data_IF_674689737979
#
_entry.id   IF_674689737979
#
_cell.length_a   1.000
_cell.length_b   1.000
_cell.length_c   1.000
_cell.angle_alpha   90.00
_cell.angle_beta   90.00
_cell.angle_gamma   90.00
#
_symmetry.space_group_name_H-M   'P 1'
#
loop_
_entity.id
_entity.type
_entity.pdbx_description
1 polymer ?
#
# COMPACT_ATOMS: atom_id res chain seq x y z
N UNK A 1 -15.98 -9.52 -5.90
CA UNK A 1 -15.79 -10.26 -6.03
C UNK A 1 -15.97 -11.25 -6.93
N UNK A 2 -16.96 -11.74 -5.68
CA UNK A 2 -18.10 -13.06 -5.28
C UNK A 2 -18.79 -13.25 -6.61
N UNK A 3 -19.92 -12.29 -6.78
CA UNK A 3 -20.62 -11.79 -7.82
C UNK A 3 -20.18 -12.38 -9.48
N UNK A 4 -19.13 -11.49 -9.24
CA UNK A 4 -18.22 -11.71 -11.11
C UNK A 4 -17.38 -12.81 -11.03
N UNK A 5 -16.90 -13.70 -10.22
CA UNK A 5 -16.19 -14.92 -10.11
C UNK A 5 -17.54 -16.07 -10.17
N UNK A 6 -18.64 -15.78 -9.92
CA UNK A 6 -19.41 -16.95 -10.12
C UNK A 6 -20.51 -16.29 -11.44
N UNK A 7 -20.23 -18.13 -12.44
CA UNK A 7 -20.70 -18.01 -13.57
C UNK A 7 -22.00 -17.06 -13.57
N UNK A 8 -22.54 -16.39 -14.94
CA UNK A 8 -23.68 -16.05 -14.71
C UNK A 8 -24.20 -15.24 -13.27
N UNK A 9 -24.00 -14.91 -12.29
CA UNK A 9 -24.30 -13.81 -11.08
C UNK A 9 -24.45 -12.35 -11.45
N UNK A 10 -23.73 -11.62 -11.89
CA UNK A 10 -23.80 -10.94 -12.84
C UNK A 10 -24.98 -10.33 -13.54
N UNK A 11 -24.72 -11.44 -14.78
CA UNK A 11 -25.83 -10.74 -15.75
C UNK A 11 -27.35 -11.07 -15.13
N UNK A 12 -27.53 -11.90 -14.70
CA UNK A 12 -28.65 -12.53 -13.75
C UNK A 12 -29.25 -11.55 -13.19
N UNK A 13 -27.68 -10.65 -11.92
CA UNK A 13 -28.38 -9.54 -11.04
C UNK A 13 -28.77 -8.73 -12.27
N UNK A 14 -28.22 -8.23 -12.83
CA UNK A 14 -28.50 -6.82 -13.72
C UNK A 14 -29.55 -7.02 -14.17
N UNK A 15 -29.96 -8.12 -14.84
CA UNK A 15 -31.30 -8.64 -15.33
C UNK A 15 -32.86 -8.23 -14.41
N UNK A 16 -32.19 -9.29 -13.13
CA UNK A 16 -33.42 -9.26 -11.63
C UNK A 16 -33.73 -7.86 -11.83
N UNK A 17 -32.79 -6.72 -11.65
CA UNK A 17 -32.61 -5.35 -11.14
C UNK A 17 -33.10 -4.31 -12.59
N UNK A 18 -32.91 -4.70 -13.39
CA UNK A 18 -33.68 -4.20 -14.88
C UNK A 18 -35.39 -4.33 -15.07
N UNK A 19 -35.56 -5.50 -14.82
CA UNK A 19 -36.42 -6.39 -14.99
C UNK A 19 -38.00 -5.87 -13.61
N UNK A 20 -37.04 -5.88 -12.96
CA UNK A 20 -37.94 -6.38 -10.87
C UNK A 20 -38.54 -7.80 -10.92
N UNK A 21 -38.32 -8.90 -11.81
CA UNK A 21 -38.61 -10.30 -11.47
C UNK A 21 -37.53 -11.02 -11.93
N UNK A 22 -37.52 -12.35 -10.53
CA UNK A 22 -37.13 -13.28 -10.95
C UNK A 22 -37.42 -14.20 -11.16
N UNK A 23 -36.73 -14.88 -12.30
CA UNK A 23 -36.88 -16.07 -13.14
C UNK A 23 -36.21 -17.10 -13.41
N UNK A 24 -36.87 -18.12 -12.60
CA UNK A 24 -36.08 -18.98 -12.29
C UNK A 24 -35.85 -20.09 -13.84
N UNK A 25 -34.47 -19.63 -14.39
CA UNK A 25 -33.96 -20.54 -15.78
C UNK A 25 -32.85 -21.20 -15.42
N UNK A 26 -32.87 -22.63 -16.46
CA UNK A 26 -31.91 -23.57 -16.13
C UNK A 26 -30.52 -22.85 -16.75
N UNK A 27 -29.52 -23.13 -16.15
CA UNK A 27 -28.03 -22.78 -17.28
C UNK A 27 -28.29 -23.93 -18.28
N UNK A 28 -28.06 -24.77 -18.51
CA UNK A 28 -28.45 -25.70 -20.30
C UNK A 28 -29.69 -24.68 -20.93
N UNK A 29 -30.65 -24.35 -20.63
CA UNK A 29 -31.84 -23.99 -21.28
C UNK A 29 -31.17 -22.18 -21.50
N UNK A 30 -30.25 -21.43 -21.01
CA UNK A 30 -29.64 -20.61 -21.50
C UNK A 30 -28.81 -20.49 -22.29
N UNK A 31 -28.24 -21.63 -22.71
CA UNK A 31 -27.24 -21.98 -23.35
C UNK A 31 -27.17 -23.11 -24.51
N UNK A 32 -28.83 -23.23 -24.54
CA UNK A 32 -29.47 -23.64 -25.73
C UNK A 32 -29.69 -25.56 -26.02
N UNK A 33 -29.01 -25.81 -24.90
CA UNK A 33 -28.18 -27.34 -24.72
C UNK A 33 -29.47 -28.11 -24.55
N UNK A 34 -30.94 -27.64 -24.18
CA UNK A 34 -32.28 -28.80 -23.99
C UNK A 34 -32.82 -28.20 -25.01
N UNK A 35 -33.65 -29.53 -26.09
CA UNK A 35 -34.77 -29.42 -26.72
C UNK A 35 -36.38 -29.67 -26.01
N UNK A 36 -36.37 -30.06 -25.03
CA UNK A 36 -37.46 -30.68 -23.93
C UNK A 36 -37.77 -29.47 -23.63
N UNK A 37 -39.06 -28.97 -23.60
CA UNK A 37 -39.97 -27.76 -23.03
C UNK A 37 -39.91 -27.92 -21.26
N UNK A 38 -39.37 -27.39 -20.53
CA UNK A 38 -39.69 -27.63 -19.14
C UNK A 38 -41.06 -26.69 -19.06
N UNK A 39 -41.50 -27.33 -17.60
CA UNK A 39 -42.21 -26.19 -16.65
C UNK A 39 -41.32 -24.56 -16.78
N UNK A 40 -42.45 -23.43 -17.13
CA UNK A 40 -41.93 -22.15 -16.74
C UNK A 40 -42.49 -21.65 -15.92
N UNK A 41 -41.59 -21.35 -14.67
CA UNK A 41 -42.19 -21.20 -12.99
C UNK A 41 -42.75 -19.64 -13.80
N UNK A 42 -43.56 -19.30 -12.37
CA UNK A 42 -43.92 -17.86 -12.97
C UNK A 42 -43.21 -16.90 -11.99
N UNK A 43 -42.88 -15.61 -13.23
CA UNK A 43 -41.81 -14.81 -12.65
C UNK A 43 -41.81 -14.27 -11.15
N UNK A 44 -41.11 -14.05 -10.57
CA UNK A 44 -41.93 -13.75 -8.81
C UNK A 44 -41.40 -12.11 -8.95
N UNK A 45 -41.95 -11.67 -8.52
CA UNK A 45 -41.46 -10.23 -8.56
C UNK A 45 -40.67 -9.89 -7.27
N UNK A 46 -40.03 -8.90 -7.45
CA UNK A 46 -39.06 -8.50 -6.57
C UNK A 46 -38.91 -6.76 -6.28
N UNK A 47 -38.79 -5.94 -5.61
CA UNK A 47 -38.48 -5.00 -4.81
C UNK A 47 -37.47 -4.94 -3.56
N UNK A 48 -36.46 -4.63 -4.27
CA UNK A 48 -34.86 -4.49 -3.34
C UNK A 48 -34.03 -3.52 -3.42
N UNK A 49 -33.52 -3.07 -2.67
CA UNK A 49 -31.96 -2.02 -2.73
C UNK A 49 -30.99 -3.14 -2.66
N UNK A 50 -30.09 -3.14 -3.26
CA UNK A 50 -28.75 -3.79 -3.76
C UNK A 50 -27.65 -2.53 -3.01
N UNK A 51 -26.58 -3.13 -2.40
CA UNK A 51 -25.08 -2.63 -2.08
C UNK A 51 -24.38 -3.64 -2.55
N UNK A 52 -23.08 -3.20 -3.06
CA UNK A 52 -22.15 -3.37 -3.96
C UNK A 52 -20.95 -3.01 -2.92
N UNK A 53 -20.67 -4.14 -2.78
CA UNK A 53 -19.06 -4.09 -1.55
C UNK A 53 -17.72 -4.47 -2.67
N UNK A 54 -17.09 -3.34 -2.87
CA UNK A 54 -15.47 -3.71 -3.68
C UNK A 54 -14.62 -2.86 -3.46
N UNK A 55 -13.22 -3.20 -3.92
CA UNK A 55 -12.59 -2.39 -4.14
C UNK A 55 -12.37 -1.49 -5.03
N UNK A 56 -11.97 -0.03 -5.17
CA UNK A 56 -12.18 0.85 -5.79
C UNK A 56 -11.96 0.79 -7.49
N UNK A 57 -10.75 -0.26 -7.30
CA UNK A 57 -10.58 -0.49 -8.99
C UNK A 57 -11.81 -1.55 -9.37
N UNK A 58 -12.23 -1.99 -8.76
CA UNK A 58 -13.32 -2.89 -9.51
C UNK A 58 -14.79 -2.19 -9.76
N UNK A 59 -14.59 -1.15 -9.56
CA UNK A 59 -15.79 -0.21 -9.44
C UNK A 59 -15.29 0.30 -10.65
N UNK A 60 -14.01 0.77 -10.76
CA UNK A 60 -13.90 1.75 -12.16
C UNK A 60 -13.87 0.91 -13.20
N UNK A 61 -13.13 -0.36 -13.04
CA UNK A 61 -13.36 -1.67 -13.92
C UNK A 61 -14.57 -1.63 -14.68
N UNK A 62 -15.65 -1.60 -13.60
CA UNK A 62 -17.41 -2.12 -14.19
C UNK A 62 -17.88 -1.20 -14.83
N UNK A 63 -17.01 0.39 -14.52
CA UNK A 63 -17.88 1.71 -14.87
C UNK A 63 -17.65 1.75 -16.16
N UNK A 64 -16.21 1.08 -16.18
CA UNK A 64 -15.74 1.54 -18.13
C UNK A 64 -16.41 0.48 -18.41
N UNK A 65 -16.22 -0.83 -18.52
CA UNK A 65 -16.46 -2.03 -19.44
C UNK A 65 -18.23 -2.26 -19.32
N UNK A 66 -18.49 -1.92 -18.63
CA UNK A 66 -19.99 -2.31 -18.33
C UNK A 66 -21.02 -1.26 -18.48
N UNK A 67 -21.73 -0.49 -19.80
CA UNK A 67 -22.50 0.41 -19.98
C UNK A 67 -23.58 0.49 -18.95
N UNK A 68 -24.33 -0.69 -18.41
CA UNK A 68 -25.42 -1.11 -17.66
C UNK A 68 -25.80 -0.99 -16.40
N UNK A 69 -24.13 -0.68 -16.14
CA UNK A 69 -23.58 -0.97 -14.04
C UNK A 69 -24.19 0.51 -14.03
N UNK A 70 -23.80 1.71 -14.47
CA UNK A 70 -23.83 3.08 -13.97
C UNK A 70 -25.36 3.50 -14.19
N UNK A 71 -26.31 2.44 -15.05
CA UNK A 71 -27.73 2.84 -14.75
C UNK A 71 -28.14 1.80 -14.12
N UNK A 72 -27.66 1.24 -13.48
CA UNK A 72 -28.46 0.44 -12.20
C UNK A 72 -27.95 0.55 -10.88
N UNK A 73 -26.53 1.30 -10.55
CA UNK A 73 -25.70 1.56 -9.59
C UNK A 73 -25.62 3.14 -9.65
N UNK A 74 -26.26 3.78 -9.36
CA UNK A 74 -26.10 5.48 -9.95
C UNK A 74 -25.78 5.90 -8.72
N UNK A 75 -25.39 5.52 -7.26
CA UNK A 75 -25.03 6.11 -5.91
C UNK A 75 -23.73 5.48 -5.99
N UNK A 76 -22.60 6.15 -5.88
CA UNK A 76 -21.43 5.93 -5.76
C UNK A 76 -21.20 6.11 -3.92
N UNK A 77 -20.69 5.14 -2.94
CA UNK A 77 -20.44 5.75 -1.76
C UNK A 77 -18.60 5.16 -1.26
N UNK A 78 -18.02 6.35 -2.02
CA UNK A 78 -16.47 5.96 -2.02
C UNK A 78 -16.24 6.20 -0.60
N UNK A 79 -15.24 5.55 0.36
CA UNK A 79 -14.85 5.35 1.31
C UNK A 79 -13.10 6.10 1.20
N UNK A 80 -12.68 6.90 2.44
CA UNK A 80 -11.45 7.42 2.27
C UNK A 80 -10.96 6.32 3.32
N UNK A 81 -9.62 6.42 2.39
CA UNK A 81 -8.49 5.26 3.40
C UNK A 81 -8.12 5.50 4.54
N UNK A 82 -8.26 7.17 5.03
CA UNK A 82 -7.67 8.07 5.73
C UNK A 82 -8.57 9.10 6.40
N UNK A 83 -8.26 9.45 7.27
CA UNK A 83 -9.49 10.22 8.06
C UNK A 83 -8.27 11.90 8.69
N UNK A 84 -8.45 13.31 8.62
CA UNK A 84 -7.65 14.07 9.16
C UNK A 84 -7.69 14.01 10.37
N UNK A 85 -6.08 14.27 10.93
CA UNK A 85 -5.80 13.89 12.48
C UNK A 85 -6.50 15.84 13.04
N UNK A 86 -7.00 15.82 13.22
CA UNK A 86 -6.95 17.01 13.85
C UNK A 86 -7.80 16.81 15.66
N UNK A 87 -8.35 17.96 16.48
CA UNK A 87 -8.81 17.71 17.78
C UNK A 87 -10.01 17.44 17.10
N UNK A 88 -10.92 17.61 16.48
CA UNK A 88 -12.43 17.17 16.57
C UNK A 88 -12.25 15.44 16.06
N UNK A 89 -11.57 15.09 15.27
CA UNK A 89 -11.07 13.56 15.07
C UNK A 89 -10.66 12.75 16.35
N UNK A 90 -10.33 13.27 16.99
CA UNK A 90 -9.40 12.19 18.53
C UNK A 90 -10.55 11.75 19.01
N UNK A 91 -11.43 12.63 18.95
CA UNK A 91 -12.91 11.81 20.11
C UNK A 91 -13.31 11.28 19.34
N UNK A 92 -13.88 11.10 18.17
CA UNK A 92 -14.60 10.34 17.54
C UNK A 92 -13.54 8.81 17.02
N UNK A 93 -12.29 8.86 16.48
CA UNK A 93 -11.22 8.02 16.38
C UNK A 93 -11.10 6.68 17.73
N UNK A 94 -11.39 7.62 19.18
CA UNK A 94 -11.19 6.70 20.60
C UNK A 94 -12.34 6.14 20.82
N UNK A 95 -13.85 6.90 20.48
CA UNK A 95 -14.98 5.94 20.05
C UNK A 95 -15.16 4.90 19.24
N UNK A 96 -14.37 5.28 18.19
CA UNK A 96 -13.96 3.58 16.81
C UNK A 96 -14.29 2.55 17.76
N UNK A 97 -12.27 3.40 18.20
CA UNK A 97 -11.24 2.23 18.79
C UNK A 97 -12.17 1.41 19.87
N UNK A 98 -12.99 2.52 20.71
CA UNK A 98 -13.42 1.57 21.90
C UNK A 98 -14.91 1.09 21.30
N UNK A 99 -15.62 1.11 20.67
CA UNK A 99 -16.31 0.43 19.52
C UNK A 99 -15.56 -1.09 18.76
N UNK A 100 -14.77 -0.69 18.15
CA UNK A 100 -13.51 -2.28 17.90
C UNK A 100 -13.77 -3.55 19.73
N UNK A 101 -13.00 -2.87 20.64
CA UNK A 101 -12.49 -3.61 21.46
C UNK A 101 -13.74 -3.78 22.24
N UNK A 102 -15.07 -3.49 22.38
CA UNK A 102 -15.87 -3.95 22.59
C UNK A 102 -16.79 -5.27 22.15
N UNK A 103 -16.43 -5.02 20.50
CA UNK A 103 -16.87 -5.90 19.81
C UNK A 103 -15.75 -7.20 19.58
N UNK A 104 -14.60 -7.23 19.96
CA UNK A 104 -13.35 -7.69 20.22
C UNK A 104 -13.50 -8.82 21.22
N UNK A 105 -14.69 -8.46 22.78
CA UNK A 105 -14.80 -8.45 23.85
C UNK A 105 -13.13 -8.67 24.36
N UNK A 106 -12.50 -7.62 24.53
CA UNK A 106 -11.28 -7.26 25.16
C UNK A 106 -11.52 -6.63 26.29
N UNK A 107 -10.60 -6.48 27.49
CA UNK A 107 -10.16 -5.58 28.62
C UNK A 107 -10.21 -4.38 27.93
N UNK A 108 -11.01 -3.57 29.00
CA UNK A 108 -10.93 -2.10 28.93
C UNK A 108 -9.64 -1.35 28.44
N UNK A 109 -9.58 -0.22 27.65
CA UNK A 109 -8.24 0.38 27.00
C UNK A 109 -7.89 1.41 27.88
N UNK A 110 -7.06 1.52 28.36
CA UNK A 110 -6.59 2.70 29.51
C UNK A 110 -5.89 3.86 28.46
N UNK A 111 -6.27 5.04 28.85
CA UNK A 111 -5.79 6.21 28.21
C UNK A 111 -4.37 5.96 26.98
N UNK A 112 -3.56 5.69 27.47
CA UNK A 112 -2.59 5.64 27.28
C UNK A 112 -2.44 4.72 25.94
N UNK A 113 -3.31 3.59 26.08
CA UNK A 113 -3.30 2.73 24.88
C UNK A 113 -4.38 2.95 23.61
N UNK A 114 -5.04 4.12 24.01
CA UNK A 114 -5.96 4.53 22.87
C UNK A 114 -5.00 6.00 22.41
N UNK A 115 -4.16 6.35 23.15
CA UNK A 115 -3.24 7.42 22.24
C UNK A 115 -2.34 6.62 21.89
N UNK A 116 -1.80 5.37 21.87
CA UNK A 116 -0.47 4.65 21.54
C UNK A 116 -1.21 4.14 20.34
N UNK A 117 -2.23 4.09 19.93
CA UNK A 117 -3.11 3.37 18.59
C UNK A 117 -3.33 4.45 18.00
N UNK A 118 -3.71 6.02 17.98
CA UNK A 118 -3.91 6.62 16.98
C UNK A 118 -2.66 6.89 17.09
N UNK A 119 -1.28 7.27 17.34
CA UNK A 119 0.09 7.27 16.89
C UNK A 119 0.24 6.16 15.90
N UNK A 120 0.30 4.91 16.54
CA UNK A 120 0.20 4.33 15.18
C UNK A 120 -0.64 3.98 13.89
N UNK A 121 -1.52 4.58 14.09
CA UNK A 121 -2.90 4.34 12.80
C UNK A 121 -2.47 5.92 12.13
N UNK A 122 -1.59 7.00 12.97
CA UNK A 122 -0.71 7.77 11.89
C UNK A 122 0.55 6.91 11.14
N UNK A 123 1.59 6.40 11.68
CA UNK A 123 2.32 5.58 11.06
C UNK A 123 1.86 4.68 9.60
N UNK A 124 0.80 4.12 10.14
CA UNK A 124 -0.07 3.17 9.47
C UNK A 124 -0.61 4.07 7.88
N UNK A 125 -0.83 5.25 8.01
CA UNK A 125 -1.19 6.16 6.46
C UNK A 125 -0.09 6.86 6.17
N UNK A 126 0.59 6.90 6.57
CA UNK A 126 2.99 7.31 6.18
C UNK A 126 2.40 8.70 6.45
N UNK A 127 1.23 9.21 6.94
CA UNK A 127 0.98 10.69 7.15
C UNK A 127 1.09 11.51 8.53
N UNK A 128 1.72 12.28 8.97
CA UNK A 128 1.71 13.08 10.53
C UNK A 128 0.22 13.89 10.76
N UNK A 129 -0.74 13.71 9.48
CA UNK A 129 -1.74 14.29 9.50
C UNK A 129 -2.92 13.80 9.17
N UNK A 130 -2.86 12.31 9.18
CA UNK A 130 -4.11 11.18 8.90
C UNK A 130 -3.92 10.19 10.04
N UNK A 131 -4.84 9.22 9.80
CA UNK A 131 -5.59 8.22 10.64
C UNK A 131 -6.08 7.60 9.77
N UNK A 132 -4.89 6.30 9.79
CA UNK A 132 -5.86 5.15 9.02
C UNK A 132 -7.11 5.10 9.41
N UNK A 133 -8.20 4.60 8.39
CA UNK A 133 -9.42 4.03 8.60
C UNK A 133 -9.49 2.65 8.20
N UNK A 134 -8.74 1.82 7.83
CA UNK A 134 -7.93 0.46 7.88
C UNK A 134 -8.60 -0.21 9.15
N UNK A 135 -9.75 -0.51 9.38
CA UNK A 135 -10.30 -1.58 10.84
C UNK A 135 -9.79 -2.83 10.94
N UNK A 136 -8.96 -3.46 9.95
CA UNK A 136 -8.90 -4.96 10.49
C UNK A 136 -7.15 -4.76 10.75
N UNK A 137 -6.30 -3.98 10.81
CA UNK A 137 -5.41 -3.99 11.23
C UNK A 137 -4.94 -3.21 12.72
N UNK A 138 -5.96 -2.66 12.86
CA UNK A 138 -6.05 -1.88 14.27
C UNK A 138 -6.91 -3.04 15.38
N UNK A 139 -7.67 -3.80 14.42
CA UNK A 139 -8.74 -4.98 15.20
C UNK A 139 -7.53 -5.92 15.51
N UNK A 140 -6.23 -6.31 14.59
CA UNK A 140 -5.14 -7.57 14.95
C UNK A 140 -4.52 -6.66 15.88
N UNK A 141 -4.00 -5.42 15.78
CA UNK A 141 -3.03 -5.27 16.99
C UNK A 141 -3.69 -4.65 18.34
N UNK A 142 -5.05 -4.51 18.38
CA UNK A 142 -5.99 -4.60 19.89
C UNK A 142 -6.20 -5.89 20.35
N UNK A 143 -6.28 -7.35 19.27
CA UNK A 143 -6.41 -8.42 19.79
C UNK A 143 -5.08 -8.72 20.03
N UNK A 144 -4.16 -8.70 19.80
CA UNK A 144 -2.90 -8.97 19.84
C UNK A 144 -2.03 -8.25 21.97
N UNK A 145 -2.87 -6.84 21.65
CA UNK A 145 -2.54 -6.46 22.77
C UNK A 145 -3.42 -6.74 23.88
N UNK A 146 -4.56 -6.64 23.81
CA UNK A 146 -5.06 -8.00 24.74
C UNK A 146 -4.42 -8.93 25.57
N UNK A 147 -4.23 -10.06 24.49
CA UNK A 147 -3.32 -11.08 24.67
C UNK A 147 -1.97 -10.59 25.45
N UNK A 148 -1.58 -9.69 25.10
CA UNK A 148 0.19 -9.30 25.98
C UNK A 148 -0.70 -8.63 27.58
N UNK A 149 -1.13 -8.21 27.97
CA UNK A 149 -2.25 -7.75 28.98
C UNK A 149 -2.86 -8.89 29.61
N UNK A 150 -3.12 -10.20 28.71
CA UNK A 150 -3.97 -11.26 29.67
C UNK A 150 -2.87 -11.54 30.37
N UNK A 151 -1.16 -12.24 29.52
CA UNK A 151 -0.29 -12.70 30.07
C UNK A 151 0.37 -11.63 31.45
N UNK A 152 0.71 -10.53 31.04
CA UNK A 152 0.65 -9.88 32.30
C UNK A 152 -0.26 -9.56 33.71
N UNK A 153 -0.69 -10.57 33.20
CA UNK A 153 -2.11 -10.60 34.90
C UNK A 153 -2.84 -9.26 35.22
N UNK A 154 -2.74 -8.09 33.71
CA UNK A 154 -3.44 -6.78 33.84
C UNK A 154 -4.56 -7.07 33.88
N UNK A 155 -5.55 -5.94 34.43
CA UNK A 155 -7.19 -5.71 34.33
C UNK A 155 -7.35 -4.65 33.03
N UNK A 156 -6.43 -3.66 32.51
CA UNK A 156 -6.50 -2.92 31.74
C UNK A 156 -5.26 -3.13 30.52
N UNK A 157 -5.68 -3.32 29.32
CA UNK A 157 -4.77 -2.73 28.18
C UNK A 157 -4.43 -1.62 27.78
N UNK A 158 -3.07 -1.22 28.52
CA UNK A 158 -2.10 -0.22 28.74
C UNK A 158 -1.23 -0.14 27.56
N UNK A 159 -0.37 1.40 27.22
CA UNK A 159 0.67 1.79 25.61
C UNK A 159 1.58 0.49 25.85
N UNK A 160 1.78 -0.10 27.09
CA UNK A 160 3.03 -1.02 27.16
C UNK A 160 2.61 -2.49 26.23
N UNK A 161 1.09 -2.42 26.33
CA UNK A 161 0.85 -3.99 25.98
C UNK A 161 0.25 -3.65 24.34
N UNK A 162 0.04 -2.62 23.95
CA UNK A 162 -0.25 -2.37 22.44
C UNK A 162 1.38 -2.07 21.88
N UNK A 163 2.34 -1.48 22.63
CA UNK A 163 3.82 -1.00 21.95
C UNK A 163 4.49 -2.70 22.28
N UNK A 164 4.05 -3.43 22.89
CA UNK A 164 4.93 -4.84 22.38
C UNK A 164 4.17 -5.52 21.59
N UNK A 165 2.76 -6.02 21.53
CA UNK A 165 1.78 -5.96 19.94
C UNK A 165 2.70 -5.86 18.41
N UNK A 166 3.19 -4.55 18.37
CA UNK A 166 3.63 -4.06 17.61
C UNK A 166 4.58 -4.26 17.14
N UNK A 167 6.11 -4.47 18.48
CA UNK A 167 7.36 -4.68 18.33
C UNK A 167 7.23 -6.46 17.80
N UNK A 168 6.43 -6.99 18.66
CA UNK A 168 6.64 -8.54 18.34
C UNK A 168 5.65 -8.57 16.62
N UNK A 169 4.85 -7.84 16.16
CA UNK A 169 4.61 -8.03 14.93
C UNK A 169 5.39 -7.26 13.56
N UNK A 170 6.66 -6.41 14.22
CA UNK A 170 7.56 -5.83 13.59
C UNK A 170 8.98 -7.00 13.44
N UNK A 171 8.50 -7.53 14.50
CA UNK A 171 9.61 -8.84 15.00
C UNK A 171 10.02 -10.02 14.06
N UNK A 172 8.31 -10.36 14.20
CA UNK A 172 8.20 -11.63 12.72
C UNK A 172 8.44 -11.43 11.78
N UNK A 173 8.37 -10.38 11.08
CA UNK A 173 8.47 -9.73 9.75
C UNK A 173 10.03 -9.22 9.70
N UNK A 174 11.00 -9.27 10.41
CA UNK A 174 12.20 -8.77 10.64
C UNK A 174 13.20 -9.54 10.04
N UNK A 175 12.77 -10.51 9.60
CA UNK A 175 14.12 -11.82 8.77
C UNK A 175 14.77 -11.35 7.80
N UNK A 176 14.20 -10.44 7.10
CA UNK A 176 15.07 -10.36 5.84
C UNK A 176 15.78 -9.02 5.95
N UNK A 177 15.41 -7.85 6.28
CA UNK A 177 15.70 -6.54 7.71
C UNK A 177 16.82 -7.15 7.92
N UNK A 178 16.82 -8.08 9.09
CA UNK A 178 18.08 -8.53 9.66
C UNK A 178 19.26 -8.92 9.21
N UNK A 179 18.78 -9.92 8.42
CA UNK A 179 19.74 -10.33 7.19
C UNK A 179 20.76 -9.56 6.31
N UNK A 180 19.78 -8.38 5.93
CA UNK A 180 20.46 -7.42 5.08
C UNK A 180 21.19 -6.55 6.49
N UNK A 181 20.99 -6.31 7.32
CA UNK A 181 21.88 -5.80 8.30
C UNK A 181 23.05 -6.40 8.68
N UNK A 182 22.55 -8.03 9.17
CA UNK A 182 24.07 -8.56 9.26
C UNK A 182 25.44 -8.94 7.79
N UNK A 183 24.52 -8.36 6.38
CA UNK A 183 25.73 -8.52 5.37
C UNK A 183 26.36 -7.26 5.51
N UNK A 184 25.52 -5.98 5.71
CA UNK A 184 26.29 -5.06 6.17
C UNK A 184 27.41 -5.37 7.60
N UNK A 185 26.79 -5.56 8.68
CA UNK A 185 27.99 -5.72 9.84
C UNK A 185 29.31 -6.29 9.50
N UNK A 186 28.60 -7.34 8.62
CA UNK A 186 29.56 -8.92 8.16
C UNK A 186 30.39 -8.00 7.10
N UNK A 187 30.56 -6.94 6.73
CA UNK A 187 31.30 -6.45 5.57
C UNK A 187 31.44 -6.67 4.04
N UNK A 188 30.07 -7.65 4.22
CA UNK A 188 29.79 -8.08 2.45
C UNK A 188 29.25 -7.22 1.64
N UNK A 189 28.40 -6.33 2.38
CA UNK A 189 27.62 -5.42 1.58
C UNK A 189 28.68 -3.92 2.18
N UNK A 190 29.06 -3.14 1.57
CA UNK A 190 30.26 -2.05 2.19
C UNK A 190 29.71 -0.83 2.27
N UNK A 191 29.08 -0.76 3.43
CA UNK A 191 28.15 0.55 3.29
C UNK A 191 29.26 1.53 5.08
N UNK A 192 29.99 2.43 4.35
CA UNK A 192 30.71 3.25 5.42
C UNK A 192 29.33 4.16 6.35
N UNK A 193 29.17 3.88 7.79
CA UNK A 193 28.77 4.73 8.55
C UNK A 193 29.10 5.65 9.45
N UNK A 194 30.59 6.03 8.94
CA UNK A 194 31.67 6.52 9.81
C UNK A 194 32.63 6.84 8.82
N UNK A 195 33.61 8.58 9.60
CA UNK A 195 34.28 8.69 8.37
C UNK A 195 33.65 9.50 7.32
N UNK A 196 34.75 10.11 6.33
CA UNK A 196 34.27 10.74 5.44
C UNK A 196 35.55 10.48 3.76
N UNK A 197 34.13 9.79 2.69
CA UNK A 197 35.13 10.08 1.80
C UNK A 197 34.06 10.62 0.39
N UNK A 198 35.14 11.45 -0.37
CA UNK A 198 35.03 12.16 -1.53
C UNK A 198 33.77 11.51 -2.62
N UNK A 199 32.76 11.92 -3.45
CA UNK A 199 32.14 11.45 -4.10
C UNK A 199 31.30 9.99 -4.23
N UNK A 200 31.45 9.99 -2.77
CA UNK A 200 29.99 8.49 -2.19
C UNK A 200 29.49 9.13 -1.03
N UNK A 201 27.77 8.76 -1.42
CA UNK A 201 27.07 8.58 -0.29
C UNK A 201 26.50 7.64 -0.06
N UNK A 202 25.76 7.51 1.12
CA UNK A 202 24.53 6.53 0.99
C UNK A 202 22.98 7.34 0.88
N UNK A 203 22.70 6.09 -0.67
CA UNK A 203 21.34 6.54 -0.76
C UNK A 203 20.62 5.44 0.26
N UNK A 204 19.41 6.28 0.35
CA UNK A 204 18.34 5.66 1.10
C UNK A 204 17.28 4.63 0.08
N UNK A 205 16.98 3.21 0.15
CA UNK A 205 15.57 2.84 -0.67
C UNK A 205 14.84 2.39 0.44
N UNK A 206 13.61 2.13 0.21
CA UNK A 206 12.75 1.41 0.92
C UNK A 206 12.29 0.37 0.15
N UNK A 207 12.33 -0.95 0.85
CA UNK A 207 11.93 -1.74 0.45
C UNK A 207 10.90 -2.56 1.12
N UNK A 208 9.72 -3.18 0.04
CA UNK A 208 8.19 -3.36 0.80
C UNK A 208 8.27 -4.72 0.25
N UNK A 209 8.10 -5.73 1.58
CA UNK A 209 8.03 -7.49 1.65
C UNK A 209 6.10 -7.33 2.01
N UNK A 210 5.49 -7.41 1.10
CA UNK A 210 3.99 -7.72 2.20
C UNK A 210 3.79 -6.69 2.37
N UNK A 211 3.60 -6.79 4.29
CA UNK A 211 3.08 -5.34 4.77
C UNK A 211 3.93 -5.04 5.75
N UNK A 212 5.31 -5.74 5.87
CA UNK A 212 6.51 -4.94 6.27
C UNK A 212 7.31 -3.72 5.17
N UNK A 213 7.72 -3.05 6.18
CA UNK A 213 8.91 -2.62 4.96
C UNK A 213 9.78 -2.03 5.69
N UNK A 214 10.99 -1.46 5.07
CA UNK A 214 12.19 -1.07 6.22
C UNK A 214 13.02 -0.32 5.05
N UNK A 215 13.86 0.43 5.09
CA UNK A 215 14.95 1.02 4.83
C UNK A 215 16.33 0.59 4.51
N UNK A 216 16.96 0.22 3.12
CA UNK A 216 18.04 0.01 2.68
C UNK A 216 19.02 0.84 2.60
N UNK A 217 20.23 0.91 2.93
CA UNK A 217 21.27 1.81 2.27
C UNK A 217 21.93 1.31 1.49
N UNK A 218 21.86 2.25 0.60
CA UNK A 218 22.89 1.70 -0.68
C UNK A 218 23.91 2.88 -0.94
N UNK A 219 25.08 2.00 -1.29
CA UNK A 219 26.23 3.38 -1.49
C UNK A 219 26.23 3.30 -3.23
N UNK A 220 26.14 4.93 -3.28
CA UNK A 220 26.32 5.57 -4.53
C UNK A 220 27.55 6.29 -4.19
N UNK A 221 28.57 6.32 -6.07
CA UNK A 221 29.75 6.69 -6.12
C UNK A 221 29.25 7.90 -7.47
N UNK A 222 30.30 9.00 -7.31
CA UNK A 222 30.39 9.64 -8.58
C UNK A 222 31.76 9.73 -8.95
N UNK A 223 32.16 9.45 -10.23
CA UNK A 223 33.17 9.98 -10.64
C UNK A 223 33.02 11.49 -11.55
N UNK A 224 34.43 12.05 -11.96
CA UNK A 224 34.36 13.48 -12.19
C UNK A 224 35.67 13.72 -12.97
N UNK A 225 35.10 13.99 -14.41
CA UNK A 225 36.92 13.83 -15.42
C UNK A 225 36.29 15.06 -16.22
N UNK A 226 37.48 15.69 -17.15
CA UNK A 226 36.86 16.67 -18.32
C UNK A 226 36.66 16.20 -19.24
N UNK A 227 36.00 16.78 -19.81
CA UNK A 227 34.98 16.06 -21.02
C UNK A 227 33.93 16.63 -21.83
N UNK A 228 32.91 16.44 -22.05
CA UNK A 228 31.78 16.76 -23.17
C UNK A 228 30.76 16.98 -22.41
N UNK A 229 30.25 17.07 -21.73
CA UNK A 229 28.87 17.57 -20.87
C UNK A 229 28.01 16.50 -20.51
N UNK A 230 28.77 14.95 -20.36
CA UNK A 230 28.33 14.14 -19.91
C UNK A 230 28.27 12.98 -18.83
N UNK A 231 26.81 13.14 -18.30
CA UNK A 231 26.88 12.43 -16.80
C UNK A 231 25.86 11.09 -17.41
N UNK A 232 26.83 10.61 -16.79
CA UNK A 232 26.19 9.09 -17.61
C UNK A 232 26.09 7.81 -16.03
N UNK A 233 24.78 7.83 -16.47
CA UNK A 233 24.00 6.64 -15.23
C UNK A 233 24.22 5.52 -15.09
N UNK A 234 25.24 4.29 -14.23
CA UNK A 234 25.91 3.06 -15.00
C UNK A 234 23.81 2.45 -14.76
N UNK A 235 23.52 2.25 -13.54
CA UNK A 235 22.41 1.64 -13.99
C UNK A 235 21.29 1.77 -14.98
N UNK A 236 21.41 2.80 -16.12
CA UNK A 236 20.67 3.36 -16.89
C UNK A 236 21.16 2.36 -18.20
N UNK A 237 22.39 2.30 -18.45
CA UNK A 237 23.36 1.96 -19.15
C UNK A 237 22.55 0.46 -19.83
N UNK A 238 23.41 -0.42 -17.95
CA UNK A 238 23.06 -1.25 -17.57
C UNK A 238 21.54 -2.20 -17.65
N UNK A 239 20.98 -0.96 -18.27
CA UNK A 239 18.91 -1.47 -17.87
C UNK A 239 19.02 -2.08 -16.53
N UNK A 240 19.33 -1.87 -15.74
CA UNK A 240 18.71 -1.90 -13.80
C UNK A 240 18.08 -0.79 -13.79
N UNK A 241 18.47 0.32 -14.20
CA UNK A 241 17.33 1.93 -14.22
C UNK A 241 16.28 1.51 -14.92
N UNK A 242 15.02 2.07 -14.17
CA UNK A 242 13.31 2.45 -14.13
C UNK A 242 13.46 3.35 -15.24
N UNK A 243 12.22 3.64 -15.65
CA UNK A 243 12.08 5.06 -16.37
C UNK A 243 12.19 6.51 -15.85
N UNK A 244 11.50 6.17 -14.13
CA UNK A 244 11.37 7.10 -13.73
C UNK A 244 12.90 7.92 -13.05
N UNK A 245 14.30 6.69 -12.75
CA UNK A 245 15.15 6.88 -11.77
C UNK A 245 15.63 7.42 -13.30
N UNK A 246 15.73 7.36 -14.68
CA UNK A 246 16.60 7.12 -16.03
C UNK A 246 15.82 8.77 -16.13
N UNK A 247 14.48 9.63 -15.67
CA UNK A 247 13.99 10.74 -16.07
C UNK A 247 14.81 11.83 -14.76
N UNK A 248 15.03 11.27 -13.18
CA UNK A 248 15.73 11.77 -12.86
C UNK A 248 17.18 12.21 -12.86
N UNK A 249 18.11 11.48 -13.06
CA UNK A 249 19.41 11.93 -13.35
C UNK A 249 19.55 12.87 -14.82
N UNK A 250 18.37 12.62 -15.82
CA UNK A 250 18.23 13.85 -16.59
C UNK A 250 17.80 15.04 -16.07
N UNK A 251 17.52 15.04 -15.54
CA UNK A 251 17.30 16.08 -14.51
C UNK A 251 18.42 16.77 -13.61
N UNK A 252 18.80 15.87 -13.34
CA UNK A 252 20.58 16.51 -12.74
C UNK A 252 21.19 16.59 -13.77
N UNK A 253 21.58 16.32 -14.88
CA UNK A 253 22.42 16.49 -15.81
C UNK A 253 21.76 17.44 -16.80
N UNK A 254 20.77 18.10 -16.76
CA UNK A 254 20.10 19.63 -17.03
C UNK A 254 20.69 20.37 -16.23
N UNK A 255 20.13 20.10 -14.88
CA UNK A 255 20.47 21.28 -13.47
C UNK A 255 22.05 21.82 -13.26
N UNK A 256 23.05 20.93 -13.79
CA UNK A 256 24.07 21.10 -13.99
C UNK A 256 25.00 21.50 -15.33
N UNK A 257 24.44 21.65 -16.32
CA UNK A 257 24.47 22.43 -17.46
C UNK A 257 24.22 23.99 -17.20
N UNK A 258 22.75 23.86 -16.40
CA UNK A 258 22.19 25.34 -16.38
C UNK A 258 22.72 25.96 -15.57
N UNK A 259 23.56 25.51 -14.16
CA UNK A 259 24.44 26.26 -12.95
C UNK A 259 25.63 26.71 -13.24
N UNK A 260 26.66 25.37 -14.44
CA UNK A 260 27.42 25.14 -13.98
C UNK A 260 28.11 25.66 -15.83
N UNK A 261 27.70 25.99 -16.71
CA UNK A 261 27.45 25.57 -17.83
C UNK A 261 26.38 27.05 -18.76
N UNK A 262 26.35 27.96 -18.54
CA UNK A 262 25.50 29.07 -18.96
C UNK A 262 25.32 29.02 -19.92
N UNK A 263 26.54 29.85 -20.60
CA UNK A 263 26.85 30.27 -21.99
C UNK A 263 27.99 29.60 -22.86
N UNK A 264 28.01 28.29 -22.05
CA UNK A 264 29.33 27.26 -23.00
C UNK A 264 28.82 26.28 -22.70
N UNK A 265 29.61 25.44 -23.14
CA UNK A 265 29.54 23.37 -22.92
C UNK A 265 29.97 23.32 -21.76
N UNK A 266 29.45 22.65 -20.58
CA UNK A 266 29.82 21.53 -19.77
C UNK A 266 30.96 21.21 -19.60
N UNK A 267 31.90 21.44 -19.34
CA UNK A 267 33.49 20.45 -19.27
C UNK A 267 33.86 19.31 -18.56
N UNK A 268 32.42 19.18 -18.04
CA UNK A 268 32.08 17.61 -17.27
C UNK A 268 31.96 16.18 -18.32
N UNK A 269 32.51 15.45 -17.81
CA UNK A 269 32.49 13.89 -18.11
C UNK A 269 31.93 13.24 -16.94
N UNK A 270 30.96 12.81 -16.14
CA UNK A 270 30.63 11.87 -15.07
C UNK A 270 29.71 10.71 -15.23
N UNK A 271 30.03 9.96 -13.65
CA UNK A 271 29.73 8.57 -13.89
C UNK A 271 28.74 8.04 -12.41
N UNK A 272 27.43 8.21 -12.45
CA UNK A 272 26.95 7.76 -11.30
C UNK A 272 26.76 6.27 -11.03
N UNK A 273 26.98 5.59 -10.51
CA UNK A 273 26.76 3.84 -9.76
C UNK A 273 26.34 3.68 -8.54
N UNK A 274 25.26 2.91 -8.65
CA UNK A 274 24.77 2.41 -7.56
C UNK A 274 25.60 0.77 -7.09
N UNK A 275 26.63 1.26 -6.18
CA UNK A 275 27.43 0.08 -5.38
C UNK A 275 26.67 -1.03 -4.62
N UNK A 276 27.32 -1.87 -5.50
CA UNK A 276 27.07 -3.64 -5.51
C UNK A 276 25.11 -3.70 -5.21
N UNK A 277 24.13 -2.81 -6.10
CA UNK A 277 23.20 -3.39 -6.85
C UNK A 277 23.15 -3.70 -7.95
N UNK A 278 22.36 -5.06 -7.40
CA UNK A 278 22.18 -6.57 -8.41
C UNK A 278 20.89 -6.19 -8.70
N UNK A 279 20.18 -5.04 -8.43
CA UNK A 279 18.54 -5.24 -8.67
C UNK A 279 18.31 -4.06 -9.27
N UNK A 280 16.96 -4.07 -9.81
CA UNK A 280 16.19 -2.53 -10.50
C UNK A 280 16.53 -1.38 -9.45
N UNK A 281 16.79 -0.29 -10.45
CA UNK A 281 16.56 0.81 -9.52
C UNK A 281 15.64 1.44 -10.24
N UNK A 282 14.79 2.20 -9.06
CA UNK A 282 13.37 2.58 -9.82
C UNK A 282 13.11 4.07 -8.58
N UNK A 283 12.72 5.16 -9.14
CA UNK A 283 12.16 6.11 -8.56
C UNK A 283 13.02 7.30 -8.49
N UNK A 284 12.83 8.72 -7.94
CA UNK A 284 13.23 9.81 -8.06
C UNK A 284 14.12 10.49 -6.94
N UNK A 285 13.72 9.60 -5.31
CA UNK A 285 14.52 9.85 -4.01
C UNK A 285 15.86 9.63 -4.05
N UNK A 286 16.74 9.79 -4.90
CA UNK A 286 18.04 9.51 -4.52
C UNK A 286 18.38 10.53 -5.50
N UNK A 287 17.84 11.16 -6.25
CA UNK A 287 18.06 12.58 -7.12
C UNK A 287 18.44 13.97 -6.27
#
# INVERSE_FOLDING_TARGET
>A
RRVLTQPMAWESLKRILSSGEIRIESLERLYGLVSTVSLQPEPIPVSVKVVLLGDRMLYYLLSHYDPDFLDLFKVEADFEDDLDRNEECYELYARMIATMARGLKMRPLERSAVARLIEHASRLAADQRKLTAHDRVLRDILSEADHWAGQAGADTVEASHLQQAIDEREYRASRVRERSREQISRGVVMIATTGEEVAQVNGLSVLRLGASMFGQPTRITATARPGKGQVVDIEREAKLGGPIHSKAVMILSRFLASRYAGDGELSLSASLAFEQSYGGVEGDSAS
#
